data_IF_683879214794
#
_entry.id   IF_683879214794
#
_cell.length_a   1.000
_cell.length_b   1.000
_cell.length_c   1.000
_cell.angle_alpha   90.00
_cell.angle_beta   90.00
_cell.angle_gamma   90.00
#
_symmetry.space_group_name_H-M   'P 1'
#
loop_
_entity.id
_entity.type
_entity.pdbx_description
1 polymer ?
#
# COMPACT_ATOMS: atom_id res chain seq x y z
N UNK A 1 -5.06 -11.28 15.56
CA UNK A 1 -4.86 -9.96 15.76
C UNK A 1 -5.46 -9.24 14.33
N UNK A 2 -6.16 -8.13 14.38
CA UNK A 2 -6.58 -7.50 13.34
C UNK A 2 -5.41 -6.74 12.75
N UNK A 3 -5.34 -6.43 11.49
CA UNK A 3 -4.39 -5.44 10.71
C UNK A 3 -5.48 -4.24 10.43
N UNK A 4 -5.53 -3.16 10.82
CA UNK A 4 -6.07 -2.06 10.18
C UNK A 4 -5.49 -0.98 9.55
N UNK A 5 -5.45 -0.46 8.12
CA UNK A 5 -5.19 0.48 7.60
C UNK A 5 -6.05 1.51 8.00
N UNK A 6 -5.86 3.48 8.35
CA UNK A 6 -6.81 4.04 8.40
C UNK A 6 -6.20 5.69 7.52
N UNK A 7 -6.95 5.77 6.95
CA UNK A 7 -6.45 7.06 5.93
C UNK A 7 -7.46 7.94 6.09
N UNK A 8 -6.84 9.54 6.62
CA UNK A 8 -7.98 10.28 6.43
C UNK A 8 -8.51 10.44 4.54
N UNK A 9 -9.72 11.10 4.53
CA UNK A 9 -10.81 11.48 3.37
C UNK A 9 -9.74 12.14 2.47
N UNK A 10 -9.08 13.04 3.35
CA UNK A 10 -7.84 13.80 2.14
C UNK A 10 -7.14 13.09 2.13
N UNK A 11 -5.91 12.27 2.58
CA UNK A 11 -4.99 11.51 2.44
C UNK A 11 -5.55 10.53 1.59
N UNK A 12 -6.72 9.83 1.22
CA UNK A 12 -7.34 9.38 0.76
C UNK A 12 -7.56 9.74 -0.83
N UNK A 13 -8.53 10.99 -0.81
CA UNK A 13 -8.78 11.48 -2.19
C UNK A 13 -7.69 12.07 -2.86
N UNK A 14 -6.71 12.68 -2.48
CA UNK A 14 -5.47 13.27 -2.90
C UNK A 14 -4.32 11.85 -3.63
N UNK A 15 -4.64 10.38 -2.78
CA UNK A 15 -3.85 9.28 -3.22
C UNK A 15 -4.27 8.97 -4.76
N UNK A 16 -6.06 8.87 -4.36
CA UNK A 16 -6.70 7.94 -5.59
C UNK A 16 -6.31 9.08 -6.89
N UNK A 17 -6.76 10.35 -6.74
CA UNK A 17 -6.16 11.33 -7.57
C UNK A 17 -4.92 11.01 -8.59
N UNK A 18 -3.67 10.50 -7.27
CA UNK A 18 -2.34 10.42 -8.23
C UNK A 18 -2.17 9.52 -8.78
N UNK A 19 -3.02 8.58 -8.34
CA UNK A 19 -3.40 6.90 -8.62
C UNK A 19 -3.85 7.09 -10.36
N UNK A 20 -4.74 7.84 -10.55
CA UNK A 20 -5.96 8.11 -11.66
C UNK A 20 -5.02 8.61 -12.62
N UNK A 21 -4.26 9.47 -12.42
CA UNK A 21 -3.27 10.20 -13.35
C UNK A 21 -2.70 9.59 -14.53
N UNK A 22 -2.87 9.75 -15.93
CA UNK A 22 -2.01 8.97 -16.82
C UNK A 22 -0.68 8.65 -17.11
N UNK A 23 -0.10 7.31 -17.36
CA UNK A 23 1.13 7.35 -17.84
C UNK A 23 1.45 7.31 -19.00
N UNK A 24 2.68 7.39 -19.72
CA UNK A 24 2.30 6.96 -20.96
C UNK A 24 2.85 5.73 -21.77
N UNK A 25 3.67 4.80 -20.61
CA UNK A 25 3.64 3.36 -20.78
C UNK A 25 2.90 2.81 -19.50
N UNK A 26 3.11 3.06 -18.52
CA UNK A 26 2.86 2.37 -17.07
C UNK A 26 1.13 2.33 -17.68
N UNK A 27 0.81 0.87 -17.22
CA UNK A 27 -0.84 0.50 -17.03
C UNK A 27 -1.51 1.10 -15.85
N UNK A 28 -0.66 1.47 -15.04
CA UNK A 28 -1.16 1.74 -13.86
C UNK A 28 -0.26 2.17 -12.74
N UNK A 29 -1.08 3.23 -12.19
CA UNK A 29 0.06 3.71 -11.25
C UNK A 29 0.21 3.25 -9.90
N UNK A 30 1.71 3.42 -8.90
CA UNK A 30 1.53 2.91 -7.55
C UNK A 30 2.37 3.65 -7.37
N UNK A 31 2.02 3.66 -5.58
CA UNK A 31 2.70 4.46 -4.66
C UNK A 31 2.80 4.22 -3.12
N UNK A 32 3.32 4.68 -1.94
CA UNK A 32 3.35 3.94 -0.76
C UNK A 32 3.19 4.31 0.40
N UNK A 33 2.41 4.38 1.02
CA UNK A 33 1.70 4.97 2.21
C UNK A 33 2.39 5.03 3.50
N UNK A 34 3.09 6.17 3.71
CA UNK A 34 3.79 6.56 4.91
C UNK A 34 3.08 6.17 6.13
N UNK A 35 3.08 5.01 7.00
CA UNK A 35 1.72 5.09 7.81
C UNK A 35 3.02 4.71 8.88
N UNK A 36 2.35 5.18 10.88
CA UNK A 36 3.19 4.97 11.96
C UNK A 36 1.87 4.04 12.10
N UNK A 37 2.70 2.99 12.55
CA UNK A 37 2.04 1.85 13.19
C UNK A 37 1.73 2.09 14.66
N UNK A 38 0.68 1.68 15.14
CA UNK A 38 -0.10 1.51 16.79
C UNK A 38 -0.75 0.08 17.21
N UNK A 39 -0.02 -0.57 17.91
CA UNK A 39 -0.55 -1.43 18.54
C UNK A 39 -1.47 -1.66 19.79
N UNK A 40 -2.68 -2.42 19.95
CA UNK A 40 -3.72 -2.62 20.78
C UNK A 40 -3.53 -4.10 21.09
N UNK A 41 -4.50 -4.35 21.85
CA UNK A 41 -4.36 -5.30 23.06
C UNK A 41 -4.88 -6.32 21.73
N UNK A 42 -5.86 -6.19 20.73
CA UNK A 42 -6.40 -6.91 19.53
C UNK A 42 -6.23 -6.31 18.27
N UNK A 43 -5.44 -5.49 18.05
CA UNK A 43 -5.47 -4.65 16.46
C UNK A 43 -4.31 -4.32 16.53
N UNK A 44 -3.42 -3.83 15.55
CA UNK A 44 -2.65 -3.30 14.39
C UNK A 44 -3.19 -2.09 13.66
N UNK A 45 -3.15 -0.72 14.47
CA UNK A 45 -3.29 -0.01 13.12
C UNK A 45 -1.93 0.74 12.57
N UNK A 46 -2.78 0.84 11.75
CA UNK A 46 -1.51 1.59 10.30
C UNK A 46 -2.24 3.11 10.19
N UNK A 47 -1.34 4.37 10.87
CA UNK A 47 -2.03 5.59 10.65
C UNK A 47 -1.41 6.28 9.30
N UNK A 48 -2.22 5.99 8.45
CA UNK A 48 -1.94 6.79 6.95
C UNK A 48 -1.56 8.00 7.22
N UNK A 49 0.01 8.74 7.58
CA UNK A 49 0.29 10.14 7.60
C UNK A 49 0.98 10.88 6.40
N UNK A 50 1.10 9.87 4.99
CA UNK A 50 1.39 10.54 3.65
C UNK A 50 1.80 10.10 2.82
N UNK A 51 2.07 10.12 1.70
CA UNK A 51 2.44 9.57 0.63
C UNK A 51 3.60 9.79 0.02
N UNK A 52 4.51 8.51 -0.35
CA UNK A 52 5.61 8.52 -1.17
C UNK A 52 5.10 8.08 -2.87
N UNK A 53 4.88 9.43 -3.57
CA UNK A 53 4.92 8.72 -5.12
C UNK A 53 5.66 8.15 -5.54
N UNK A 54 5.76 7.21 -6.26
CA UNK A 54 6.63 6.97 -7.54
C UNK A 54 6.75 7.53 -9.30
N UNK A 55 7.67 8.77 -8.86
CA UNK A 55 7.79 9.54 -10.34
C UNK A 55 8.04 8.70 -11.58
N UNK A 56 7.65 9.46 -12.82
CA UNK A 56 7.37 8.86 -13.88
C UNK A 56 8.95 8.45 -14.38
N UNK A 57 9.78 8.62 -14.35
CA UNK A 57 11.27 8.42 -14.49
C UNK A 57 11.53 6.98 -13.70
N UNK A 58 11.11 6.75 -12.72
CA UNK A 58 11.61 5.54 -11.81
C UNK A 58 10.30 4.11 -12.32
N UNK A 59 9.90 4.36 -13.18
CA UNK A 59 9.12 3.48 -13.97
C UNK A 59 9.83 2.72 -14.79
N UNK A 60 10.21 1.42 -15.01
CA UNK A 60 10.67 0.68 -16.07
C UNK A 60 9.55 0.13 -16.85
N UNK A 61 9.70 0.73 -19.08
CA UNK A 61 8.69 0.26 -19.78
C UNK A 61 8.53 -1.21 -19.41
N UNK A 62 8.14 -2.02 -19.09
CA UNK A 62 7.77 -3.68 -18.84
C UNK A 62 6.18 -3.93 -19.53
N UNK A 63 6.37 -4.31 -20.58
CA UNK A 63 4.94 -4.43 -21.93
C UNK A 63 3.99 -5.64 -21.03
N UNK A 64 4.69 -6.67 -20.39
CA UNK A 64 4.41 -8.20 -19.28
C UNK A 64 3.60 -7.56 -17.93
N UNK A 65 3.70 -6.22 -17.74
CA UNK A 65 3.11 -6.20 -16.04
C UNK A 65 2.45 -4.71 -16.19
N UNK A 66 1.07 -4.82 -15.70
CA UNK A 66 0.70 -3.25 -15.55
C UNK A 66 1.28 -2.38 -14.95
N UNK A 67 2.52 -2.60 -14.48
CA UNK A 67 3.00 -1.22 -13.42
C UNK A 67 4.42 -2.02 -13.08
N UNK A 68 5.88 -1.41 -13.38
CA UNK A 68 7.05 -2.07 -12.79
C UNK A 68 7.62 -0.59 -12.23
N UNK A 69 8.09 -0.66 -10.94
CA UNK A 69 8.88 0.37 -10.40
C UNK A 69 10.57 -0.22 -10.71
N UNK A 70 10.79 0.73 -10.99
CA UNK A 70 12.26 0.58 -11.19
C UNK A 70 13.13 0.46 -9.93
N UNK A 71 14.38 0.12 -10.13
CA UNK A 71 15.54 0.07 -8.92
C UNK A 71 15.60 1.30 -8.06
N UNK A 72 15.69 2.64 -8.89
CA UNK A 72 15.69 3.56 -8.81
C UNK A 72 14.79 4.00 -7.63
N UNK A 73 13.22 3.78 -8.15
CA UNK A 73 11.92 4.00 -7.35
C UNK A 73 11.95 3.81 -6.00
N UNK A 74 12.04 2.41 -5.92
CA UNK A 74 12.24 1.42 -4.85
C UNK A 74 13.62 1.92 -3.77
N UNK A 75 14.47 2.48 -4.34
CA UNK A 75 15.60 2.62 -3.54
C UNK A 75 14.91 4.29 -2.86
N UNK A 76 14.56 5.39 -3.49
CA UNK A 76 13.60 6.36 -2.50
C UNK A 76 12.62 6.09 -1.93
N UNK A 77 11.94 5.11 -1.80
CA UNK A 77 10.62 4.53 -1.06
C UNK A 77 11.22 3.82 0.45
N UNK A 78 12.39 3.22 0.45
CA UNK A 78 13.23 2.77 1.13
C UNK A 78 13.85 4.07 1.50
N UNK A 79 14.64 4.88 1.37
CA UNK A 79 14.77 6.19 1.88
C UNK A 79 14.40 6.33 2.59
N UNK A 80 13.03 6.88 1.91
CA UNK A 80 11.64 7.57 2.96
C UNK A 80 11.57 7.04 4.20
N UNK A 81 11.58 5.91 4.04
CA UNK A 81 11.19 4.82 5.03
C UNK A 81 12.43 5.01 6.06
N UNK A 82 13.67 4.51 5.96
CA UNK A 82 14.68 4.82 6.66
C UNK A 82 14.44 6.66 7.33
N UNK A 83 14.57 7.70 6.61
CA UNK A 83 14.84 8.63 7.36
C UNK A 83 13.52 9.24 8.06
N UNK A 84 11.96 8.95 8.06
CA UNK A 84 11.05 9.25 8.31
C UNK A 84 10.33 8.06 9.62
N UNK A 85 11.18 6.50 9.78
CA UNK A 85 10.70 6.40 11.03
C UNK A 85 9.72 5.35 10.51
N UNK A 86 8.88 5.10 9.48
CA UNK A 86 7.62 4.72 9.57
C UNK A 86 7.51 3.29 8.70
N UNK A 87 6.60 2.74 8.48
CA UNK A 87 5.79 1.54 8.33
C UNK A 87 5.28 2.04 6.65
N UNK A 88 5.47 1.55 5.69
CA UNK A 88 5.11 1.37 3.87
C UNK A 88 4.35 0.52 3.40
N UNK A 89 3.52 1.15 2.94
CA UNK A 89 2.24 0.39 2.29
C UNK A 89 2.01 0.57 0.94
N UNK A 90 2.53 -0.50 0.08
CA UNK A 90 2.36 -0.27 -1.50
C UNK A 90 1.21 -0.32 -1.56
N UNK A 91 0.54 0.74 -2.74
CA UNK A 91 -0.99 0.76 -3.08
C UNK A 91 -0.53 1.27 -4.60
N UNK A 92 -2.06 0.65 -5.11
CA UNK A 92 -2.27 0.67 -6.80
C UNK A 92 -4.01 0.60 -6.72
N UNK A 93 -4.36 1.05 -7.41
CA UNK A 93 -5.93 1.30 -7.69
C UNK A 93 -6.47 0.13 -9.09
N UNK A 94 -7.11 -0.43 -8.76
CA UNK A 94 -7.73 -1.29 -10.11
C UNK A 94 -9.07 -0.74 -10.43
N UNK A 95 -9.44 -0.09 -11.65
CA UNK A 95 -10.11 0.87 -11.82
C UNK A 95 -11.92 0.43 -12.29
N UNK A 96 -12.23 -0.18 -11.03
CA UNK A 96 -13.60 -0.94 -11.38
C UNK A 96 -14.31 -0.92 -10.04
N UNK A 97 -15.40 -0.88 -9.95
CA UNK A 97 -16.09 -1.30 -8.62
C UNK A 97 -16.10 -2.48 -8.59
N UNK A 98 -16.00 -2.98 -6.81
CA UNK A 98 -16.38 -4.27 -6.34
C UNK A 98 -15.03 -4.87 -5.67
N UNK A 99 -14.68 -5.67 -5.38
CA UNK A 99 -13.89 -6.48 -4.60
C UNK A 99 -12.86 -6.07 -5.11
N UNK A 100 -11.64 -5.56 -5.36
CA UNK A 100 -10.30 -6.14 -6.12
C UNK A 100 -9.98 -7.26 -5.63
N UNK A 101 -8.60 -7.85 -6.63
CA UNK A 101 -7.84 -9.17 -6.17
C UNK A 101 -6.13 -8.39 -6.60
N UNK A 102 -5.30 -8.83 -5.61
CA UNK A 102 -3.68 -8.76 -6.41
C UNK A 102 -3.70 -9.90 -7.41
N UNK A 103 -3.40 -9.60 -8.19
CA UNK A 103 -2.77 -10.47 -10.02
C UNK A 103 -1.91 -11.59 -8.95
N UNK A 104 -1.40 -12.24 -9.54
CA UNK A 104 -0.36 -13.62 -9.08
C UNK A 104 1.00 -12.48 -9.47
N UNK A 105 1.03 -11.67 -9.93
CA UNK A 105 2.35 -10.97 -10.35
C UNK A 105 2.24 -10.23 -8.70
N UNK A 106 1.18 -9.30 -8.82
CA UNK A 106 0.92 -8.56 -7.15
C UNK A 106 1.42 -9.36 -5.85
N UNK A 107 0.84 -10.69 -5.87
CA UNK A 107 1.53 -11.53 -4.77
C UNK A 107 2.44 -11.51 -5.05
N UNK A 108 3.65 -12.13 -6.17
CA UNK A 108 4.77 -12.72 -6.19
C UNK A 108 5.76 -11.25 -5.71
N UNK A 109 5.34 -10.08 -6.30
CA UNK A 109 6.28 -8.84 -5.92
C UNK A 109 5.99 -8.38 -4.98
N UNK A 110 4.86 -8.43 -4.12
CA UNK A 110 4.54 -7.90 -3.14
C UNK A 110 5.64 -8.88 -1.72
N UNK A 111 5.77 -10.08 -2.43
CA UNK A 111 6.21 -10.85 -0.95
C UNK A 111 7.71 -11.20 -1.25
N UNK A 112 8.52 -10.01 -2.43
CA UNK A 112 9.64 -10.13 -2.55
C UNK A 112 9.84 -8.55 -2.09
N UNK A 113 9.33 -8.12 -2.54
CA UNK A 113 10.20 -6.43 -1.85
C UNK A 113 9.72 -5.90 -0.95
N UNK A 114 7.83 -5.71 -0.26
CA UNK A 114 7.34 -5.63 0.83
C UNK A 114 8.41 -6.34 2.10
N UNK A 115 9.22 -7.05 2.29
CA UNK A 115 10.12 -7.50 3.44
C UNK A 115 11.13 -6.92 3.27
N UNK A 116 11.62 -6.35 1.84
CA UNK A 116 12.97 -5.47 1.96
C UNK A 116 12.99 -3.95 2.65
N UNK A 117 11.31 -3.78 2.90
CA UNK A 117 11.87 -2.60 4.32
C UNK A 117 12.85 -2.78 5.57
N UNK A 118 12.05 -4.29 5.67
CA UNK A 118 12.45 -4.52 7.11
C UNK A 118 14.27 -4.02 7.28
N UNK A 119 14.78 -4.47 6.19
CA UNK A 119 16.76 -3.65 6.23
C UNK A 119 16.42 -2.71 6.40
N UNK A 120 15.40 -1.47 6.59
CA UNK A 120 15.67 -0.17 7.06
C UNK A 120 14.64 -0.20 7.87
N UNK A 121 13.89 -0.20 8.16
CA UNK A 121 12.77 -0.21 9.37
C UNK A 121 12.35 -2.23 9.68
N UNK A 122 13.34 -2.80 10.36
CA UNK A 122 13.53 -3.88 10.30
C UNK A 122 11.94 -4.37 12.03
N UNK A 123 12.03 -3.19 12.65
CA UNK A 123 10.52 -3.62 14.09
C UNK A 123 9.52 -3.39 13.30
N UNK A 124 9.05 -2.80 12.29
CA UNK A 124 8.06 -2.11 11.51
C UNK A 124 7.09 -2.90 10.89
N UNK A 125 5.92 -3.48 10.67
CA UNK A 125 5.18 -3.74 9.45
C UNK A 125 4.83 -3.09 8.46
N UNK A 126 5.10 -3.97 7.28
CA UNK A 126 4.93 -3.48 6.06
C UNK A 126 3.68 -4.02 5.05
N UNK A 127 3.28 -3.49 4.29
CA UNK A 127 2.34 -3.72 3.67
C UNK A 127 1.77 -3.74 2.42
N UNK A 128 0.69 -4.12 1.24
CA UNK A 128 0.02 -3.62 0.23
C UNK A 128 -1.36 -3.53 0.17
N UNK A 129 -2.00 -2.86 -0.56
CA UNK A 129 -3.25 -2.46 -0.38
C UNK A 129 -3.56 -2.65 -1.83
N UNK A 130 -4.47 -3.41 -2.92
CA UNK A 130 -5.01 -3.04 -3.56
C UNK A 130 -6.45 -2.38 -3.75
N UNK A 131 -6.75 -0.94 -4.29
CA UNK A 131 -7.80 -0.23 -4.26
C UNK A 131 -8.36 -0.60 -5.59
N UNK A 132 -10.51 -0.55 -4.59
CA UNK A 132 -11.10 -0.21 -6.12
C UNK A 132 -11.81 1.08 -5.86
N UNK A 133 -12.93 1.47 -6.70
CA UNK A 133 -13.62 2.57 -6.99
C UNK A 133 -14.62 2.46 -5.59
N UNK A 134 -14.63 1.47 -5.00
CA UNK A 134 -15.41 1.46 -3.54
C UNK A 134 -15.19 0.21 -2.62
N UNK A 135 -13.67 -0.46 -2.64
CA UNK A 135 -13.35 -1.33 -2.08
C UNK A 135 -12.11 -1.89 -1.73
N UNK A 136 -11.09 -2.38 -1.13
CA UNK A 136 -10.08 -2.08 -1.01
C UNK A 136 -9.70 -3.83 -0.59
N UNK A 137 -8.37 -4.50 -0.81
CA UNK A 137 -7.93 -5.78 -0.42
C UNK A 137 -6.21 -5.23 0.01
N UNK A 138 -6.14 -6.18 1.45
CA UNK A 138 -4.36 -5.62 1.13
C UNK A 138 -4.00 -7.18 2.55
N UNK A 139 -2.62 -7.21 2.64
CA UNK A 139 -1.80 -7.60 3.04
C UNK A 139 -1.12 -7.10 3.63
N UNK A 140 -0.42 -7.61 5.26
CA UNK A 140 0.41 -6.65 5.67
C UNK A 140 1.29 -7.98 6.67
N UNK A 141 2.75 -7.73 6.24
CA UNK A 141 3.78 -8.44 6.75
C UNK A 141 4.39 -7.64 8.20
N UNK A 142 4.03 -8.74 8.84
CA UNK A 142 4.48 -8.39 10.67
C UNK A 142 5.61 -9.24 11.43
N UNK A 143 6.71 -7.99 11.53
CA UNK A 143 8.32 -8.79 12.22
C UNK A 143 7.68 -9.68 13.15
N UNK A 144 8.85 -11.17 12.96
CA UNK A 144 8.53 -12.38 13.76
C UNK A 144 6.86 -13.58 13.27
N UNK A 145 6.18 -12.96 11.86
CA UNK A 145 5.76 -13.84 11.59
C UNK A 145 5.73 -14.40 10.23
N UNK A 146 5.58 -15.60 10.14
CA UNK A 146 5.83 -16.96 8.81
C UNK A 146 4.69 -16.01 7.37
N UNK A 147 3.52 -15.61 8.19
CA UNK A 147 2.23 -15.28 6.78
C UNK A 147 2.33 -13.80 6.69
N UNK A 148 2.22 -13.36 5.68
CA UNK A 148 1.42 -11.94 5.79
C UNK A 148 -0.40 -11.98 6.18
N UNK A 149 -0.91 -11.20 6.64
CA UNK A 149 -2.17 -11.00 7.70
C UNK A 149 -3.21 -10.25 6.83
N UNK A 150 -4.63 -10.07 6.85
CA UNK A 150 -5.33 -9.52 5.64
C UNK A 150 -5.40 -8.21 6.20
N UNK A 151 -5.32 -6.99 5.81
CA UNK A 151 -5.90 -6.11 6.21
C UNK A 151 -7.12 -5.21 5.93
N UNK A 152 -7.54 -4.93 7.17
CA UNK A 152 -8.77 -3.78 6.72
C UNK A 152 -8.94 -2.48 6.30
N UNK A 153 -9.48 -1.82 5.40
CA UNK A 153 -9.08 -0.39 5.46
C UNK A 153 -10.39 0.70 5.89
N UNK A 154 -10.14 1.67 6.60
CA UNK A 154 -11.33 2.31 6.94
C UNK A 154 -10.47 3.86 6.44
N UNK A 155 -11.22 5.17 5.49
CA UNK A 155 -11.31 6.28 5.38
C UNK A 155 -12.21 7.12 6.22
N UNK A 156 -11.38 7.93 7.07
CA UNK A 156 -11.86 8.59 8.48
C UNK A 156 -12.09 10.27 7.57
N UNK A 157 -13.72 10.48 7.51
CA UNK A 157 -13.51 11.71 7.20
C UNK A 157 -14.79 12.08 7.80
N UNK A 158 -15.25 13.63 7.75
CA UNK A 158 -16.64 13.93 7.97
C UNK A 158 -17.55 14.27 6.72
N UNK A 159 -18.81 13.73 6.18
CA UNK A 159 -18.60 12.77 6.65
C UNK A 159 -18.15 11.52 6.74
N UNK A 160 -18.38 10.28 7.57
CA UNK A 160 -17.11 8.86 7.01
C UNK A 160 -17.12 8.05 6.00
N UNK A 161 -17.10 8.22 4.88
CA UNK A 161 -16.88 8.19 3.63
C UNK A 161 -17.15 6.53 3.38
N UNK A 162 -16.02 5.54 3.90
CA UNK A 162 -16.00 4.28 3.63
C UNK A 162 -15.57 3.46 4.69
N UNK A 163 -15.62 2.03 5.61
CA UNK A 163 -14.96 0.97 5.60
C UNK A 163 -15.03 -0.37 4.57
N UNK A 164 -14.23 -0.84 4.22
CA UNK A 164 -13.71 -2.22 3.53
C UNK A 164 -13.26 -2.98 4.61
N UNK A 165 -13.66 -4.25 4.86
CA UNK A 165 -13.63 -5.53 5.40
C UNK A 165 -13.01 -6.07 4.36
N UNK A 166 -11.98 -6.99 4.79
CA UNK A 166 -11.23 -8.03 4.45
C UNK A 166 -12.16 -9.43 4.68
N UNK A 167 -13.12 -10.09 4.15
CA UNK A 167 -12.96 -11.07 4.36
C UNK A 167 -12.53 -12.02 3.96
N UNK A 168 -12.01 -12.98 5.07
CA UNK A 168 -10.94 -14.12 4.93
C UNK A 168 -11.95 -15.17 3.77
N UNK A 169 -11.76 -15.25 2.86
CA UNK A 169 -12.35 -16.48 1.75
C UNK A 169 -11.10 -17.92 1.87
#
# INVERSE_FOLDING_TARGET
>A
MRTILKLTATLYDDLVQRLHEPHHFAGERVAFLKCRPALSATSLLLLGGGVHHVEDEDYVDDPSAGSTVGRSGLRKALQAAYTEAVSMVHVHLHEHRGRPRFSMTDLRENALFVPDFWNVQPSLPHGAVVFSFNSAVGQCWIPGRSSPSGVETAIVGSPMRCTWKVTNG
#
